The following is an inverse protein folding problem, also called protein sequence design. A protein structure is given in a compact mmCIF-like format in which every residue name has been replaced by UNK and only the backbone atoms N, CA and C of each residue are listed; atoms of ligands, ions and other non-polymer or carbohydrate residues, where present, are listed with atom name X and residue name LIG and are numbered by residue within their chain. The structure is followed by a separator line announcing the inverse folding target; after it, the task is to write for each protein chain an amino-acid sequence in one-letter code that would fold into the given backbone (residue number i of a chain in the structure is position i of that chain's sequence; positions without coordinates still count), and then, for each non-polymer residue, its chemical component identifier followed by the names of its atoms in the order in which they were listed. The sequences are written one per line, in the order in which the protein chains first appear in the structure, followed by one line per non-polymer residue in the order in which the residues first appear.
data_IF_129489799552
#
_entry.id   IF_129489799552
#
_cell.length_a   1.000
_cell.length_b   1.000
_cell.length_c   1.000
_cell.angle_alpha   90.00
_cell.angle_beta   90.00
_cell.angle_gamma   90.00
#
_symmetry.space_group_name_H-M   'P 1'
#
loop_
_entity.id
_entity.type
_entity.pdbx_description
1 polymer ?
#
# COMPACT_ATOMS: atom_id res chain seq x y z
N UNK A 1 -2.89 42.92 33.82
CA UNK A 1 -3.83 42.79 32.81
C UNK A 1 -3.11 43.06 31.80
N UNK A 2 -2.00 42.76 30.55
CA UNK A 2 -1.84 43.47 29.36
C UNK A 2 -1.21 42.12 28.56
N UNK A 3 -1.20 41.79 27.63
CA UNK A 3 -1.34 40.60 26.42
C UNK A 3 0.36 40.83 26.04
N UNK A 4 1.25 40.01 26.80
CA UNK A 4 2.49 39.87 26.12
C UNK A 4 2.34 39.42 24.46
N UNK A 5 2.41 40.26 23.55
CA UNK A 5 3.13 39.73 22.44
C UNK A 5 4.08 39.22 22.00
N UNK A 6 4.38 38.06 21.68
CA UNK A 6 5.23 37.43 21.66
C UNK A 6 5.42 36.44 20.61
N UNK A 7 6.45 37.07 19.40
CA UNK A 7 6.98 36.65 18.26
C UNK A 7 7.11 34.94 18.79
N UNK A 8 7.04 34.73 16.83
CA UNK A 8 7.75 32.78 16.49
C UNK A 8 9.31 32.93 17.13
N UNK A 9 9.58 31.85 17.38
CA UNK A 9 10.62 31.20 17.26
C UNK A 9 12.29 31.75 17.75
N UNK A 10 11.99 31.78 19.13
CA UNK A 10 13.21 32.14 19.84
C UNK A 10 13.67 31.01 20.92
N UNK A 11 14.67 30.14 20.71
CA UNK A 11 15.28 29.45 21.83
C UNK A 11 15.39 29.81 22.76
N UNK A 12 14.94 29.40 24.21
CA UNK A 12 15.79 29.72 25.49
C UNK A 12 16.42 28.99 25.85
N UNK A 13 18.08 29.81 26.49
CA UNK A 13 19.25 28.92 26.83
C UNK A 13 18.43 29.71 28.27
N UNK A 14 19.01 28.55 29.08
CA UNK A 14 19.27 28.62 30.94
C UNK A 14 20.72 29.28 31.12
N UNK A 15 20.59 30.16 32.29
CA UNK A 15 22.24 30.79 32.54
C UNK A 15 23.25 29.60 33.05
N UNK A 16 22.81 28.32 33.03
CA UNK A 16 23.62 27.21 32.93
C UNK A 16 23.75 26.44 31.50
N UNK A 17 24.05 27.20 30.57
CA UNK A 17 24.30 27.17 29.53
C UNK A 17 23.84 25.41 29.08
N UNK A 18 23.04 25.17 29.80
CA UNK A 18 21.82 24.05 29.27
C UNK A 18 21.08 24.18 27.81
N UNK A 19 21.02 23.87 26.56
CA UNK A 19 19.95 24.33 25.59
C UNK A 19 18.95 23.20 25.93
N UNK A 20 17.51 23.74 26.50
CA UNK A 20 16.61 22.55 26.65
C UNK A 20 15.65 22.89 25.43
N UNK A 21 15.53 22.19 24.35
CA UNK A 21 14.80 22.25 23.38
C UNK A 21 13.31 22.40 23.96
N UNK A 22 12.58 22.72 23.42
CA UNK A 22 11.24 22.90 24.40
C UNK A 22 10.76 21.62 23.26
N UNK A 23 9.91 20.69 24.14
CA UNK A 23 9.34 19.49 23.71
C UNK A 23 7.78 20.12 23.55
N UNK A 24 7.75 20.47 22.35
CA UNK A 24 6.52 20.96 22.18
C UNK A 24 5.49 19.72 22.97
N UNK A 25 4.96 19.72 23.52
CA UNK A 25 3.66 19.36 24.32
C UNK A 25 2.47 19.71 23.08
N UNK A 26 2.62 19.04 21.83
CA UNK A 26 1.31 19.38 20.69
C UNK A 26 0.53 17.84 21.43
N UNK A 27 -0.18 17.91 21.77
CA UNK A 27 -1.08 16.09 22.15
C UNK A 27 -1.62 16.25 21.13
N UNK A 28 -0.69 14.62 20.58
CA UNK A 28 -1.42 13.38 20.10
C UNK A 28 0.36 12.83 20.11
N UNK A 29 0.34 12.73 20.94
CA UNK A 29 1.20 11.32 21.06
C UNK A 29 0.34 10.04 21.60
N UNK A 30 0.14 9.52 20.72
CA UNK A 30 -0.87 7.82 20.89
C UNK A 30 -0.78 7.27 19.47
N UNK A 31 0.08 6.33 19.65
CA UNK A 31 0.09 5.14 19.18
C UNK A 31 0.20 4.18 19.72
N UNK A 32 -0.43 3.48 20.34
CA UNK A 32 -1.47 1.98 20.32
C UNK A 32 -2.36 1.76 20.05
N UNK A 33 -2.69 1.80 18.54
CA UNK A 33 -3.57 0.58 18.30
C UNK A 33 -2.80 -0.64 18.09
N UNK A 34 -3.02 -1.80 18.27
CA UNK A 34 -2.28 -3.12 17.61
C UNK A 34 -2.12 -2.72 16.32
N UNK A 35 -1.05 -2.79 15.38
CA UNK A 35 -1.13 -2.28 13.91
C UNK A 35 -1.85 -3.06 13.34
N UNK A 36 -2.39 -4.06 13.48
CA UNK A 36 -3.84 -4.96 12.77
C UNK A 36 -4.76 -3.55 13.34
N UNK A 37 -5.22 -3.64 14.19
CA UNK A 37 -6.78 -2.27 14.92
C UNK A 37 -6.63 -0.99 13.54
N UNK A 38 -5.22 -0.44 13.47
CA UNK A 38 -4.76 0.49 12.66
C UNK A 38 -4.96 0.10 11.05
N UNK A 39 -4.76 -0.81 10.73
CA UNK A 39 -4.73 -1.11 9.22
C UNK A 39 -6.16 -1.66 9.20
N UNK A 40 -7.12 -2.69 10.27
CA UNK A 40 -8.38 -2.67 9.81
C UNK A 40 -9.18 -1.91 9.94
N UNK A 41 -8.94 -0.62 10.78
CA UNK A 41 -9.73 0.92 10.45
C UNK A 41 -9.24 1.24 9.41
N UNK A 42 -7.85 1.45 9.09
CA UNK A 42 -7.74 2.35 7.38
C UNK A 42 -8.04 1.64 6.34
N UNK A 43 -8.67 0.02 6.20
CA UNK A 43 -9.21 -0.98 5.23
C UNK A 43 -10.70 -0.46 4.89
N UNK A 44 -10.96 -0.04 6.33
CA UNK A 44 -12.83 0.00 6.52
C UNK A 44 -13.08 1.33 5.96
N UNK A 45 -12.04 2.11 6.42
CA UNK A 45 -12.10 3.63 5.71
C UNK A 45 -12.90 3.93 4.46
N UNK A 46 -14.07 4.24 4.90
CA UNK A 46 -14.85 5.52 3.56
C UNK A 46 -14.13 6.50 3.33
N UNK A 47 -12.93 6.40 2.27
CA UNK A 47 -12.14 7.59 2.18
C UNK A 47 -12.63 8.22 0.62
N UNK A 48 -12.68 9.64 0.36
CA UNK A 48 -13.10 10.38 -0.53
C UNK A 48 -11.42 10.47 -1.55
N UNK A 49 -11.06 9.93 -2.54
CA UNK A 49 -9.64 9.43 -3.15
C UNK A 49 -9.43 10.26 -3.57
N UNK A 50 -8.24 11.64 -4.10
CA UNK A 50 -8.29 12.33 -4.76
C UNK A 50 -8.80 11.96 -5.79
N UNK A 51 -8.51 12.84 -7.23
CA UNK A 51 -8.77 12.21 -8.75
C UNK A 51 -7.16 12.24 -9.42
N UNK A 52 -5.89 12.77 -8.65
CA UNK A 52 -4.60 12.73 -9.11
C UNK A 52 -3.93 11.53 -8.55
N UNK A 53 -4.50 10.50 -7.10
CA UNK A 53 -3.96 9.95 -6.67
C UNK A 53 -4.72 8.62 -7.38
N UNK A 54 -6.46 8.74 -7.61
CA UNK A 54 -6.87 7.39 -8.33
C UNK A 54 -6.05 6.98 -9.88
N UNK A 55 -5.41 8.65 -10.68
CA UNK A 55 -4.48 8.47 -11.68
C UNK A 55 -3.45 8.35 -11.79
N UNK A 56 -2.54 8.19 -10.49
CA UNK A 56 -1.94 7.18 -10.05
C UNK A 56 -1.39 5.78 -10.12
N UNK A 57 -2.20 5.70 -9.47
CA UNK A 57 -3.25 4.04 -9.30
C UNK A 57 -3.38 3.66 -10.66
N UNK A 58 -3.86 3.89 -11.43
CA UNK A 58 -4.28 3.97 -12.85
C UNK A 58 -2.93 2.88 -13.49
N UNK A 59 -1.95 4.26 -13.70
CA UNK A 59 -0.45 3.95 -14.26
C UNK A 59 0.17 2.66 -13.43
N UNK A 60 0.02 2.25 -12.44
CA UNK A 60 0.50 1.57 -11.42
C UNK A 60 0.19 0.32 -11.79
N UNK A 61 -1.47 0.15 -11.98
CA UNK A 61 -1.68 -1.06 -12.54
C UNK A 61 -1.73 -0.96 -13.64
N UNK A 62 -1.63 -0.15 -14.37
CA UNK A 62 -1.38 -0.36 -16.17
C UNK A 62 -0.22 -0.97 -16.36
N UNK A 63 1.26 -0.83 -15.49
CA UNK A 63 2.16 -1.15 -15.23
C UNK A 63 2.45 -2.68 -14.82
N UNK A 64 1.64 -2.73 -13.64
CA UNK A 64 1.45 -4.34 -12.84
C UNK A 64 0.89 -5.27 -14.04
N UNK A 65 -0.41 -4.71 -14.73
CA UNK A 65 -1.36 -5.82 -15.59
C UNK A 65 -0.05 -5.69 -16.82
N UNK A 66 1.04 -4.95 -17.50
CA UNK A 66 2.09 -5.21 -18.20
C UNK A 66 2.86 -6.17 -18.47
N UNK A 67 3.66 -6.07 -17.00
CA UNK A 67 4.38 -7.00 -16.10
C UNK A 67 3.65 -8.39 -16.37
N UNK A 68 2.65 -8.39 -15.40
CA UNK A 68 1.61 -9.28 -15.41
C UNK A 68 1.95 -10.86 -16.87
N UNK A 69 1.15 -9.75 -17.58
CA UNK A 69 0.56 -10.40 -18.58
C UNK A 69 1.59 -10.89 -19.22
N UNK A 70 3.06 -10.40 -19.27
CA UNK A 70 4.62 -10.33 -19.85
C UNK A 70 4.99 -11.97 -19.24
N UNK A 71 4.41 -11.65 -17.62
CA UNK A 71 5.27 -13.27 -16.81
C UNK A 71 4.13 -14.04 -17.13
N UNK A 72 3.14 -14.16 -17.82
CA UNK A 72 2.59 -15.68 -18.12
C UNK A 72 3.17 -16.60 -19.13
N UNK A 73 4.18 -15.79 -19.86
CA UNK A 73 5.12 -17.09 -20.45
C UNK A 73 5.80 -17.51 -19.51
N UNK A 74 6.91 -16.95 -17.85
CA UNK A 74 7.67 -17.40 -17.41
C UNK A 74 7.28 -19.09 -17.16
N UNK A 75 8.35 -19.88 -16.91
CA UNK A 75 8.62 -20.77 -16.62
C UNK A 75 7.65 -21.06 -15.28
N UNK A 76 8.45 -19.94 -14.21
CA UNK A 76 7.25 -20.38 -12.51
C UNK A 76 5.44 -20.15 -12.76
N UNK A 77 5.35 -19.13 -13.65
CA UNK A 77 3.64 -19.26 -14.10
C UNK A 77 3.19 -20.35 -15.41
N UNK A 78 3.70 -20.97 -15.16
CA UNK A 78 3.31 -22.30 -16.41
C UNK A 78 3.35 -23.32 -15.46
N UNK A 79 4.40 -23.46 -14.82
CA UNK A 79 4.56 -24.30 -13.41
C UNK A 79 3.28 -24.15 -12.91
N UNK A 80 2.68 -23.30 -12.38
CA UNK A 80 2.05 -22.93 -11.54
C UNK A 80 0.58 -23.12 -12.19
N UNK A 81 0.37 -22.53 -13.82
CA UNK A 81 -0.64 -23.03 -14.60
C UNK A 81 -1.04 -24.42 -14.23
N UNK A 82 0.02 -25.53 -15.01
CA UNK A 82 -0.28 -26.80 -14.66
C UNK A 82 -0.93 -27.52 -13.26
N UNK A 83 -0.31 -26.79 -12.88
CA UNK A 83 -0.70 -27.50 -10.72
C UNK A 83 -2.30 -27.10 -10.61
N UNK A 84 -3.03 -25.92 -11.36
CA UNK A 84 -4.55 -25.15 -11.78
C UNK A 84 -4.71 -25.86 -13.09
N UNK A 85 -4.47 -26.70 -13.52
CA UNK A 85 -5.16 -26.92 -14.81
C UNK A 85 -6.53 -27.80 -14.64
N UNK A 86 -7.01 -28.24 -13.54
CA UNK A 86 -8.08 -29.39 -12.98
C UNK A 86 -9.12 -28.47 -12.19
N UNK A 87 -9.11 -26.77 -12.85
CA UNK A 87 -9.62 -26.24 -11.61
C UNK A 87 -10.59 -25.38 -12.59
N UNK A 88 -11.69 -25.95 -13.25
CA UNK A 88 -12.02 -25.18 -14.47
C UNK A 88 -13.99 -24.14 -14.12
N UNK A 89 -13.88 -24.46 -12.88
CA UNK A 89 -15.04 -24.07 -12.44
C UNK A 89 -14.84 -22.15 -11.58
N UNK A 90 -14.24 -21.65 -11.48
CA UNK A 90 -14.12 -20.56 -11.69
C UNK A 90 -14.53 -19.15 -12.04
N UNK A 91 -14.78 -18.16 -11.40
CA UNK A 91 -15.23 -16.96 -11.65
C UNK A 91 -14.19 -16.10 -12.18
N UNK A 92 -13.34 -16.17 -11.75
CA UNK A 92 -12.10 -15.14 -11.98
C UNK A 92 -11.56 -15.23 -13.21
N UNK A 93 -11.22 -14.13 -14.14
CA UNK A 93 -10.63 -14.15 -15.79
C UNK A 93 -9.20 -14.51 -14.83
N UNK A 94 -8.33 -15.13 -15.94
CA UNK A 94 -6.87 -15.03 -15.82
C UNK A 94 -6.43 -13.82 -17.11
N UNK A 95 -5.84 -13.09 -16.78
CA UNK A 95 -5.10 -12.28 -17.93
C UNK A 95 -4.28 -12.70 -19.13
N UNK A 96 -5.20 -12.20 -20.09
CA UNK A 96 -4.33 -12.70 -21.81
C UNK A 96 -4.92 -14.45 -21.78
N UNK A 97 -6.08 -15.21 -21.09
CA UNK A 97 -6.48 -15.94 -21.78
C UNK A 97 -8.19 -16.35 -21.55
N UNK A 98 -8.49 -17.61 -21.98
CA UNK A 98 -9.84 -17.42 -21.77
C UNK A 98 -10.55 -18.12 -20.48
N UNK A 99 -9.32 -18.51 -20.08
CA UNK A 99 -9.43 -19.50 -18.58
C UNK A 99 -10.08 -18.49 -17.38
N UNK A 100 -10.69 -19.39 -16.64
CA UNK A 100 -10.88 -18.80 -15.49
C UNK A 100 -11.25 -19.72 -14.31
N UNK A 101 -10.46 -19.34 -13.22
CA UNK A 101 -10.21 -19.89 -11.95
C UNK A 101 -10.95 -19.24 -10.76
N UNK A 102 -10.84 -20.30 -9.88
CA UNK A 102 -11.58 -19.93 -8.75
C UNK A 102 -10.95 -18.54 -7.93
N UNK A 103 -11.14 -17.10 -7.43
CA UNK A 103 -10.58 -16.23 -6.56
C UNK A 103 -8.91 -16.48 -6.43
N UNK A 104 -8.71 -17.41 -5.47
CA UNK A 104 -7.43 -17.85 -4.84
C UNK A 104 -6.74 -18.46 -5.82
N UNK A 105 -7.24 -19.22 -6.72
CA UNK A 105 -6.26 -19.86 -7.51
C UNK A 105 -5.63 -18.91 -8.74
N UNK A 106 -6.84 -17.98 -9.38
CA UNK A 106 -6.19 -16.80 -9.84
C UNK A 106 -5.69 -15.98 -9.27
N UNK A 107 -5.73 -15.43 -7.77
CA UNK A 107 -4.88 -14.51 -7.31
C UNK A 107 -3.30 -15.22 -7.14
N UNK A 108 -3.14 -16.63 -6.91
CA UNK A 108 -2.13 -17.38 -6.90
C UNK A 108 -1.00 -17.31 -8.49
N UNK A 109 -1.87 -17.45 -9.74
CA UNK A 109 -1.14 -17.18 -10.84
C UNK A 109 -0.61 -16.01 -11.56
N UNK A 110 -2.03 -15.04 -11.16
CA UNK A 110 -1.84 -13.26 -11.15
C UNK A 110 -0.27 -12.94 -10.37
N UNK A 111 -0.07 -13.38 -9.45
CA UNK A 111 1.12 -13.01 -8.41
C UNK A 111 2.12 -13.21 -8.59
N UNK A 112 2.55 -14.68 -9.21
CA UNK A 112 3.34 -15.39 -9.46
C UNK A 112 3.77 -14.74 -10.71
N UNK A 113 2.71 -14.22 -11.85
CA UNK A 113 2.92 -13.61 -13.30
C UNK A 113 3.55 -12.27 -13.15
N UNK A 114 3.14 -11.78 -12.13
CA UNK A 114 3.35 -10.26 -11.96
C UNK A 114 4.89 -9.91 -11.19
N UNK A 115 5.43 -11.31 -10.33
CA UNK A 115 6.95 -11.44 -9.94
C UNK A 115 7.49 -11.95 -10.67
N UNK A 116 7.50 -13.09 -12.00
CA UNK A 116 8.37 -13.57 -12.52
C UNK A 116 9.39 -13.17 -13.33
N UNK A 117 9.25 -11.83 -13.89
CA UNK A 117 10.33 -11.21 -14.81
C UNK A 117 11.02 -9.95 -13.93
N UNK A 118 10.85 -10.02 -12.65
CA UNK A 118 11.12 -8.49 -11.49
C UNK A 118 11.29 -6.99 -12.02
N UNK A 119 10.13 -6.86 -12.92
CA UNK A 119 10.04 -5.92 -13.74
C UNK A 119 9.42 -5.20 -12.58
#
# INVERSE_FOLDING_TARGET
MLPLVGAAGKSFVRADGTRRFPHRRSGRQAWPMFAEEALAQFAAAQVVVPVEVQEMCLVGLSDSLGVGVGGLAAESAVITRSLLAEADSGGTHVWASSQRLPPRDAAWLLGVSSHALDF
#
